data_IF_730464561776
#
_entry.id   IF_730464561776
#
_cell.length_a   1.000
_cell.length_b   1.000
_cell.length_c   1.000
_cell.angle_alpha   90.00
_cell.angle_beta   90.00
_cell.angle_gamma   90.00
#
_symmetry.space_group_name_H-M   'P 1'
#
loop_
_entity.id
_entity.type
_entity.pdbx_description
1 polymer ?
#
# COMPACT_ATOMS: atom_id res chain seq x y z
N UNK A 1 -38.63 18.99 34.43
CA UNK A 1 -39.05 17.74 35.21
C UNK A 1 -39.78 17.10 35.13
N UNK A 2 -40.40 17.12 34.00
CA UNK A 2 -41.67 16.26 33.45
C UNK A 2 -41.07 14.89 32.67
N UNK A 3 -39.89 15.11 32.22
CA UNK A 3 -38.71 14.67 31.23
C UNK A 3 -38.34 13.64 31.82
N UNK A 4 -37.49 13.89 33.26
CA UNK A 4 -36.98 13.09 34.25
C UNK A 4 -37.93 11.71 34.57
N UNK A 5 -39.14 12.50 35.13
CA UNK A 5 -40.29 11.18 35.57
C UNK A 5 -40.58 10.26 34.80
N UNK A 6 -40.69 11.23 33.19
CA UNK A 6 -41.14 10.32 32.19
C UNK A 6 -39.65 8.91 32.16
N UNK A 7 -38.92 9.60 32.09
CA UNK A 7 -37.39 8.65 31.69
C UNK A 7 -37.50 7.56 32.69
N UNK A 8 -37.49 8.00 34.18
CA UNK A 8 -37.52 6.91 34.90
C UNK A 8 -38.69 6.02 35.08
N UNK A 9 -39.83 6.26 34.78
CA UNK A 9 -40.89 5.61 34.53
C UNK A 9 -40.47 4.32 33.63
N UNK A 10 -39.55 4.84 32.28
CA UNK A 10 -39.75 3.90 30.71
C UNK A 10 -38.50 3.28 31.21
N UNK A 11 -37.51 3.28 32.04
CA UNK A 11 -36.48 2.86 32.90
C UNK A 11 -37.36 1.38 33.78
N UNK A 12 -37.83 2.38 34.24
CA UNK A 12 -38.52 1.01 35.70
C UNK A 12 -39.83 -0.17 34.47
N UNK A 13 -40.39 0.56 33.66
CA UNK A 13 -41.29 -0.32 32.94
C UNK A 13 -40.19 -1.46 32.26
N UNK A 14 -38.50 -0.65 31.53
CA UNK A 14 -38.20 -1.72 30.58
C UNK A 14 -37.78 -2.81 31.51
N UNK A 15 -37.36 -2.44 32.80
CA UNK A 15 -37.12 -3.51 33.89
C UNK A 15 -38.01 -4.80 34.05
N UNK A 16 -39.28 -4.36 34.13
CA UNK A 16 -40.49 -5.00 34.67
C UNK A 16 -40.82 -6.15 33.60
N UNK A 17 -40.28 -6.02 32.20
CA UNK A 17 -40.08 -7.05 31.51
C UNK A 17 -39.08 -7.38 30.83
N UNK A 18 -38.28 -8.29 31.26
CA UNK A 18 -36.86 -8.49 31.11
C UNK A 18 -36.47 -9.26 29.89
N UNK A 19 -37.59 -10.60 29.90
CA UNK A 19 -37.39 -11.49 28.32
C UNK A 19 -37.48 -10.46 27.14
N UNK A 20 -38.53 -8.99 26.86
CA UNK A 20 -38.81 -8.59 26.15
C UNK A 20 -38.40 -7.76 25.92
N UNK A 21 -37.31 -6.91 26.57
CA UNK A 21 -36.30 -5.94 26.63
C UNK A 21 -34.78 -6.49 26.46
N UNK A 22 -34.77 -7.80 26.76
CA UNK A 22 -33.48 -8.61 26.32
C UNK A 22 -33.33 -8.76 25.05
N UNK A 23 -34.45 -9.83 24.50
CA UNK A 23 -34.50 -9.58 22.96
C UNK A 23 -34.52 -8.41 21.89
N UNK A 24 -35.35 -7.21 22.74
CA UNK A 24 -35.00 -6.06 21.73
C UNK A 24 -33.23 -5.52 21.82
N UNK A 25 -33.02 -5.23 23.06
CA UNK A 25 -31.51 -5.19 22.82
C UNK A 25 -30.56 -6.25 21.67
N UNK A 26 -30.55 -7.01 22.06
CA UNK A 26 -29.86 -8.51 21.51
C UNK A 26 -29.98 -8.16 20.19
N UNK A 27 -31.22 -7.90 19.54
CA UNK A 27 -31.47 -7.59 18.05
C UNK A 27 -30.93 -6.22 17.63
N UNK A 28 -31.32 -4.93 18.52
CA UNK A 28 -30.63 -3.85 17.82
C UNK A 28 -29.08 -3.92 18.10
N UNK A 29 -28.24 -5.05 19.09
CA UNK A 29 -27.31 -5.07 19.27
C UNK A 29 -26.71 -5.86 18.02
N UNK A 30 -26.68 -7.04 17.36
CA UNK A 30 -26.51 -8.12 16.40
C UNK A 30 -26.86 -6.60 14.73
N UNK A 31 -27.76 -6.10 14.74
CA UNK A 31 -27.94 -5.21 13.78
C UNK A 31 -27.11 -3.85 13.51
N UNK A 32 -26.24 -3.74 14.55
CA UNK A 32 -25.15 -2.48 14.67
C UNK A 32 -23.62 -3.13 15.03
N UNK A 33 -23.81 -4.54 14.68
CA UNK A 33 -22.22 -5.42 15.16
C UNK A 33 -22.31 -5.77 13.59
N UNK A 34 -23.14 -6.03 12.98
CA UNK A 34 -23.01 -6.22 11.14
C UNK A 34 -22.29 -5.16 10.68
N UNK A 35 -22.29 -4.15 10.31
CA UNK A 35 -22.07 -2.77 9.73
C UNK A 35 -20.64 -3.06 10.14
N UNK A 36 -20.58 -3.10 11.47
CA UNK A 36 -18.95 -2.52 12.36
C UNK A 36 -18.05 -3.26 12.39
N UNK A 37 -18.59 -4.82 12.01
CA UNK A 37 -17.59 -5.60 11.70
C UNK A 37 -16.88 -5.44 10.44
N UNK A 38 -18.07 -5.70 9.43
CA UNK A 38 -18.13 -5.30 7.95
C UNK A 38 -16.69 -4.30 7.54
N UNK A 39 -17.23 -3.10 8.13
CA UNK A 39 -16.46 -2.49 8.33
C UNK A 39 -15.35 -2.51 8.77
N UNK A 40 -14.53 -3.27 9.53
CA UNK A 40 -13.64 -3.30 10.09
C UNK A 40 -12.42 -4.06 9.42
N UNK A 41 -13.15 -5.05 9.26
CA UNK A 41 -12.42 -6.19 7.94
C UNK A 41 -12.41 -5.46 6.57
N UNK A 42 -13.19 -4.47 6.25
CA UNK A 42 -12.94 -3.72 5.29
C UNK A 42 -12.04 -3.15 5.29
N UNK A 43 -11.90 -2.38 6.59
CA UNK A 43 -10.51 -1.57 6.61
C UNK A 43 -8.98 -2.26 6.62
N UNK A 44 -9.36 -3.23 7.18
CA UNK A 44 -7.94 -4.16 7.68
C UNK A 44 -7.84 -4.54 6.55
N UNK A 45 -8.22 -5.52 5.91
CA UNK A 45 -8.16 -5.97 4.27
C UNK A 45 -7.39 -4.37 2.98
N UNK A 46 -8.43 -3.41 3.52
CA UNK A 46 -7.66 -2.58 2.80
C UNK A 46 -6.26 -1.97 2.94
N UNK A 47 -6.26 -1.79 4.49
CA UNK A 47 -4.60 -1.27 4.93
C UNK A 47 -3.76 -2.61 4.41
N UNK A 48 -4.23 -3.50 4.94
CA UNK A 48 -3.22 -4.90 4.38
C UNK A 48 -3.32 -4.52 2.79
N UNK A 49 -4.28 -4.37 1.68
CA UNK A 49 -3.83 -4.32 0.70
C UNK A 49 -3.24 -2.69 0.12
N UNK A 50 -3.25 -1.69 0.98
CA UNK A 50 -2.48 -0.77 0.80
C UNK A 50 -0.83 -1.16 1.30
N UNK A 51 -0.96 -2.01 1.95
CA UNK A 51 0.59 -2.44 1.99
C UNK A 51 1.18 -3.52 0.78
N UNK A 52 0.15 -4.20 0.16
CA UNK A 52 0.25 -4.47 -0.88
C UNK A 52 0.09 -4.00 -2.23
N UNK A 53 -0.47 -3.10 -2.33
CA UNK A 53 -0.56 -2.24 -3.31
C UNK A 53 0.99 -1.45 -3.36
N UNK A 54 2.13 -1.98 -4.37
CA UNK A 54 3.25 -1.08 -4.09
C UNK A 54 3.48 0.36 -4.41
N UNK A 55 3.47 1.17 -4.05
CA UNK A 55 3.52 3.04 -4.27
C UNK A 55 3.53 2.77 -6.31
N UNK A 56 3.35 3.27 -7.02
CA UNK A 56 3.27 3.11 -8.05
C UNK A 56 4.85 3.43 -8.74
N UNK A 57 5.77 2.71 -8.67
CA UNK A 57 7.42 2.75 -9.08
C UNK A 57 7.18 2.85 -10.57
N UNK A 58 8.22 3.83 -10.84
CA UNK A 58 8.75 4.36 -12.30
C UNK A 58 10.59 3.26 -12.27
N UNK A 59 9.96 2.39 -13.17
CA UNK A 59 11.52 1.47 -13.24
C UNK A 59 12.32 1.95 -14.91
N UNK A 60 13.51 2.54 -14.27
CA UNK A 60 13.80 3.63 -15.74
C UNK A 60 14.96 2.40 -15.84
N UNK A 61 15.31 1.66 -17.25
CA UNK A 61 16.54 0.90 -17.32
C UNK A 61 17.21 2.08 -18.00
N UNK A 62 18.75 2.17 -17.70
CA UNK A 62 20.00 2.65 -18.02
C UNK A 62 20.38 2.34 -19.29
N UNK A 63 20.94 2.84 -20.22
CA UNK A 63 21.75 2.27 -21.35
C UNK A 63 22.77 1.45 -20.59
N UNK A 64 23.54 0.19 -21.16
CA UNK A 64 24.56 -0.48 -20.98
C UNK A 64 25.50 0.29 -21.49
N UNK A 65 26.20 1.11 -22.60
CA UNK A 65 26.75 1.97 -22.31
C UNK A 65 27.21 3.01 -21.70
N UNK A 66 26.43 2.89 -20.74
CA UNK A 66 26.99 4.34 -19.33
C UNK A 66 28.10 3.13 -18.53
N UNK A 67 29.30 4.13 -18.02
CA UNK A 67 29.88 3.70 -17.18
C UNK A 67 29.22 3.82 -15.59
N UNK A 68 29.76 3.40 -14.38
CA UNK A 68 29.14 3.62 -13.00
C UNK A 68 28.61 5.11 -12.80
N UNK A 69 30.04 6.00 -12.87
CA UNK A 69 29.80 7.19 -12.68
C UNK A 69 28.65 8.13 -13.34
N UNK A 70 29.12 7.91 -14.80
CA UNK A 70 27.60 7.99 -15.56
C UNK A 70 26.13 7.84 -15.15
N UNK A 71 26.21 7.02 -14.82
CA UNK A 71 24.51 6.35 -14.24
C UNK A 71 24.40 6.78 -12.81
N UNK A 72 25.53 6.96 -11.99
CA UNK A 72 25.26 7.86 -10.99
C UNK A 72 24.93 9.41 -10.80
N UNK A 73 25.23 10.04 -11.52
CA UNK A 73 24.76 10.63 -12.16
C UNK A 73 23.60 11.19 -12.79
N UNK A 74 23.00 10.44 -13.66
CA UNK A 74 21.98 10.08 -14.37
C UNK A 74 20.46 9.83 -12.70
N UNK A 75 20.90 9.33 -11.91
CA UNK A 75 20.34 9.15 -10.25
C UNK A 75 20.29 10.39 -9.68
N UNK A 76 21.41 10.83 -9.74
CA UNK A 76 21.44 12.32 -9.02
C UNK A 76 20.14 13.50 -9.77
N UNK A 77 20.51 13.31 -10.97
CA UNK A 77 19.46 13.79 -11.70
C UNK A 77 17.90 14.10 -11.53
N UNK A 78 17.59 12.70 -11.35
CA UNK A 78 16.54 11.67 -11.31
C UNK A 78 16.11 12.37 -9.80
N UNK A 79 17.15 12.05 -8.86
CA UNK A 79 16.33 12.83 -7.49
C UNK A 79 16.19 13.57 -6.95
N UNK A 80 16.77 14.66 -8.15
CA UNK A 80 16.48 16.28 -7.89
C UNK A 80 15.29 16.73 -8.36
N UNK A 81 14.63 15.97 -9.28
CA UNK A 81 12.93 15.93 -10.13
C UNK A 81 12.24 16.51 -9.19
N UNK A 82 11.26 17.37 -9.24
CA UNK A 82 10.25 17.72 -8.85
C UNK A 82 9.16 16.73 -8.61
N UNK A 83 9.00 15.94 -7.73
CA UNK A 83 7.63 14.57 -7.82
C UNK A 83 8.42 13.27 -7.46
N UNK A 84 9.92 12.95 -7.24
CA UNK A 84 10.57 12.01 -6.55
C UNK A 84 10.90 12.22 -5.43
N UNK A 85 9.95 11.12 -4.50
CA UNK A 85 10.41 10.83 -3.06
C UNK A 85 11.97 10.41 -2.81
N UNK A 86 12.45 9.30 -3.43
CA UNK A 86 13.25 8.47 -3.33
C UNK A 86 13.73 7.32 -4.46
N UNK A 87 15.25 7.52 -4.97
CA UNK A 87 16.10 6.51 -6.01
C UNK A 87 16.52 5.63 -5.87
N UNK A 88 15.82 4.16 -5.99
CA UNK A 88 16.77 3.17 -5.97
C UNK A 88 17.66 2.62 -7.14
N UNK A 89 19.20 2.90 -7.05
CA UNK A 89 19.95 2.17 -7.64
C UNK A 89 20.36 1.03 -7.61
N UNK A 90 20.21 -0.08 -8.66
CA UNK A 90 20.31 -1.00 -8.42
C UNK A 90 21.44 -1.51 -9.79
N UNK A 91 23.06 -1.68 -9.37
CA UNK A 91 23.73 -2.04 -9.96
C UNK A 91 23.57 -3.04 -10.94
N UNK A 92 24.32 -3.80 -12.22
CA UNK A 92 24.24 -4.49 -13.01
C UNK A 92 24.09 -5.86 -11.98
N UNK A 93 25.22 -5.63 -11.25
CA UNK A 93 25.34 -7.57 -10.57
C UNK A 93 24.34 -7.27 -9.04
N UNK A 94 23.55 -6.18 -8.51
CA UNK A 94 22.37 -6.41 -7.66
C UNK A 94 21.40 -6.85 -8.61
N UNK A 95 21.02 -6.15 -10.13
CA UNK A 95 19.90 -6.22 -10.12
C UNK A 95 20.18 -7.81 -11.26
N UNK A 96 21.17 -8.54 -11.07
CA UNK A 96 21.11 -9.77 -11.79
C UNK A 96 21.34 -11.11 -10.37
N UNK A 97 21.38 -10.33 -9.31
CA UNK A 97 21.19 -11.20 -7.93
C UNK A 97 20.01 -10.74 -7.75
N UNK A 98 18.89 -9.83 -7.28
CA UNK A 98 17.19 -9.96 -7.15
C UNK A 98 16.75 -10.78 -8.17
N UNK A 99 17.18 -10.67 -9.68
CA UNK A 99 16.35 -11.04 -10.94
C UNK A 99 16.97 -12.80 -10.57
N UNK A 100 17.99 -13.25 -9.80
CA UNK A 100 18.27 -14.81 -9.55
C UNK A 100 16.85 -15.45 -8.39
N UNK A 101 16.93 -14.04 -7.48
CA UNK A 101 16.33 -14.70 -6.44
C UNK A 101 14.82 -14.87 -6.45
N UNK A 102 14.57 -13.96 -7.23
CA UNK A 102 13.07 -13.93 -7.64
C UNK A 102 12.17 -14.89 -9.12
N UNK A 103 13.03 -15.13 -9.83
CA UNK A 103 13.16 -16.10 -11.19
C UNK A 103 12.74 -17.27 -11.22
N UNK A 104 13.58 -17.52 -10.17
CA UNK A 104 14.33 -19.16 -10.04
C UNK A 104 15.17 -19.46 -11.58
N UNK A 105 15.48 -18.94 -12.26
CA UNK A 105 16.13 -18.95 -13.30
C UNK A 105 17.90 -19.00 -13.50
N UNK A 106 18.32 -19.47 -11.90
CA UNK A 106 20.02 -18.79 -11.57
C UNK A 106 20.71 -19.75 -12.22
N UNK A 107 20.16 -20.93 -12.50
CA UNK A 107 20.96 -22.11 -13.47
C UNK A 107 21.01 -21.56 -14.89
N UNK A 108 19.96 -20.78 -15.34
CA UNK A 108 20.22 -20.41 -16.86
C UNK A 108 20.76 -19.26 -16.91
N UNK A 109 21.23 -18.13 -16.02
CA UNK A 109 22.05 -17.46 -15.73
C UNK A 109 23.48 -17.61 -15.80
N UNK A 110 23.76 -18.55 -15.45
CA UNK A 110 25.25 -19.56 -14.89
C UNK A 110 25.87 -19.46 -16.06
N UNK A 111 24.94 -20.22 -17.36
CA UNK A 111 25.65 -20.60 -18.82
C UNK A 111 25.73 -19.17 -19.56
N UNK A 112 26.03 -17.79 -19.23
CA UNK A 112 25.87 -16.38 -20.15
C UNK A 112 27.01 -16.20 -19.64
N UNK A 113 28.01 -16.06 -20.65
CA UNK A 113 29.38 -15.72 -20.25
C UNK A 113 29.58 -14.31 -20.01
N UNK A 114 28.50 -13.28 -19.75
CA UNK A 114 28.29 -11.72 -19.62
C UNK A 114 27.35 -11.69 -18.96
N UNK A 115 26.98 -10.91 -17.73
CA UNK A 115 25.78 -9.96 -17.21
C UNK A 115 24.79 -9.31 -18.30
N UNK A 116 23.56 -10.21 -18.78
CA UNK A 116 22.90 -9.42 -19.65
C UNK A 116 21.55 -8.24 -19.13
N UNK A 117 22.16 -8.23 -18.37
CA UNK A 117 21.06 -6.91 -17.76
C UNK A 117 21.86 -5.58 -17.57
N UNK A 118 20.98 -4.51 -17.58
CA UNK A 118 21.02 -2.97 -17.56
C UNK A 118 21.09 -2.88 -16.21
N UNK A 119 21.92 -1.63 -16.11
CA UNK A 119 21.25 -0.81 -14.53
C UNK A 119 20.05 -0.39 -14.47
N UNK A 120 19.87 -0.45 -13.45
CA UNK A 120 18.50 0.34 -13.06
C UNK A 120 17.95 0.80 -12.11
N UNK A 121 17.39 2.00 -12.66
CA UNK A 121 17.02 3.07 -11.34
C UNK A 121 15.46 3.11 -11.11
N UNK A 122 14.83 2.37 -10.23
CA UNK A 122 13.60 2.61 -9.27
C UNK A 122 13.49 3.74 -8.63
N UNK A 123 12.43 4.68 -9.28
CA UNK A 123 11.86 5.82 -8.75
C UNK A 123 10.87 5.79 -8.02
N UNK A 124 10.63 5.69 -6.60
CA UNK A 124 9.56 6.59 -6.21
C UNK A 124 9.06 7.55 -5.94
N UNK A 125 8.03 7.82 -6.91
CA UNK A 125 7.06 9.49 -6.61
C UNK A 125 6.70 9.66 -5.04
N UNK A 126 6.31 11.08 -4.87
CA UNK A 126 5.73 11.69 -3.85
C UNK A 126 4.13 11.00 -3.97
N UNK A 127 3.55 10.91 -2.88
CA UNK A 127 2.29 10.65 -2.77
C UNK A 127 1.64 11.80 -3.13
N UNK A 128 1.82 13.25 -3.80
CA UNK A 128 1.26 14.13 -4.16
C UNK A 128 1.19 13.83 -5.56
N UNK A 129 1.85 13.16 -5.82
CA UNK A 129 2.21 12.94 -7.49
C UNK A 129 1.54 11.59 -8.27
N UNK A 130 0.58 10.71 -7.45
CA UNK A 130 -0.06 9.56 -7.87
C UNK A 130 -0.78 9.61 -8.57
N UNK A 131 -1.33 10.76 -9.51
CA UNK A 131 -2.48 11.12 -9.88
C UNK A 131 -2.00 10.97 -11.72
N UNK A 132 -2.79 9.87 -12.30
CA UNK A 132 -2.43 9.63 -13.64
C UNK A 132 -1.89 10.66 -14.52
N UNK A 133 -2.15 12.33 -13.95
CA UNK A 133 -1.74 13.40 -14.93
C UNK A 133 -0.83 13.53 -14.39
N UNK A 134 0.19 13.39 -13.08
CA UNK A 134 1.29 13.80 -12.76
C UNK A 134 2.04 12.57 -13.14
N UNK A 135 1.85 11.86 -13.06
CA UNK A 135 2.62 10.57 -14.08
C UNK A 135 3.45 10.90 -15.60
N UNK A 136 2.19 11.13 -16.35
CA UNK A 136 2.94 11.74 -17.53
C UNK A 136 3.84 12.90 -18.09
N UNK A 137 3.95 13.83 -16.24
CA UNK A 137 5.22 14.92 -16.41
C UNK A 137 6.22 14.65 -16.15
N UNK A 138 6.41 12.99 -15.29
CA UNK A 138 7.60 12.86 -15.30
C UNK A 138 8.29 12.00 -16.51
N UNK A 139 7.48 11.73 -17.72
CA UNK A 139 7.98 10.92 -19.01
C UNK A 139 8.88 11.95 -19.16
#
# INVERSE_FOLDING_TARGET
>A
EQVRYAFQGALQDLKSKPLATFLTVMVIAISLTLPSVCYMVYKNVNQAASQYYPSPQITVYLDKALDDNAAAQVVGQIQAEQGVEKVNYLSRDEALGEFRNWSGFGGALDMLEENPLPAVAVVIPKLDFQGTDSLNTLR
#
